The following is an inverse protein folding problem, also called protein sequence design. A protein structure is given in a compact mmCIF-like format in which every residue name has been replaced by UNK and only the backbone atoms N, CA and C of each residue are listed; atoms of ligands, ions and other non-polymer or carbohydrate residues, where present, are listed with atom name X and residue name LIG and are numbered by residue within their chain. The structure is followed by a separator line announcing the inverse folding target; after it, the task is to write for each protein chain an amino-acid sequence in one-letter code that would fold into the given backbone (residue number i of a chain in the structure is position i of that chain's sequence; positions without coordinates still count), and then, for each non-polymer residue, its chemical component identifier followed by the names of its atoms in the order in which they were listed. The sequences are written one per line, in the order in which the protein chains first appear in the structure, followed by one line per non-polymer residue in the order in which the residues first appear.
data_IF_892996397637
#
_entry.id   IF_892996397637
#
_cell.length_a   1.000
_cell.length_b   1.000
_cell.length_c   1.000
_cell.angle_alpha   90.00
_cell.angle_beta   90.00
_cell.angle_gamma   90.00
#
_symmetry.space_group_name_H-M   'P 1'
#
loop_
_entity.id
_entity.type
_entity.pdbx_description
1 polymer ?
#
# COMPACT_ATOMS: atom_id res chain seq x y z
N UNK A 1 8.97 22.44 5.93
CA UNK A 1 7.90 23.37 5.81
C UNK A 1 8.25 24.52 4.35
N UNK A 2 7.53 23.48 3.46
CA UNK A 2 7.23 24.49 2.06
C UNK A 2 6.29 25.34 1.82
N UNK A 3 6.01 26.57 1.80
CA UNK A 3 5.20 27.33 1.64
C UNK A 3 5.39 28.00 0.08
N UNK A 4 4.03 27.65 -0.36
CA UNK A 4 4.16 28.40 -1.70
C UNK A 4 3.60 29.54 -1.34
N UNK A 5 3.86 30.71 -2.26
CA UNK A 5 3.08 31.77 -2.23
C UNK A 5 2.73 32.02 -3.62
N UNK A 6 1.07 32.04 -3.59
CA UNK A 6 0.63 32.54 -4.50
C UNK A 6 -0.09 34.19 -4.78
N UNK A 7 0.51 34.98 -5.73
CA UNK A 7 -0.11 36.41 -5.50
C UNK A 7 -1.39 36.61 -6.36
N UNK A 8 -2.28 36.73 -5.69
CA UNK A 8 -3.63 37.16 -6.16
C UNK A 8 -4.14 38.65 -5.86
N UNK A 9 -4.28 39.14 -7.49
CA UNK A 9 -4.50 40.69 -7.55
C UNK A 9 -6.23 40.77 -7.35
N UNK A 10 -6.92 41.15 -6.27
CA UNK A 10 -8.24 41.64 -6.11
C UNK A 10 -8.38 42.96 -5.31
N UNK A 11 -9.35 43.79 -6.38
CA UNK A 11 -9.68 44.92 -6.08
C UNK A 11 -8.19 45.82 -5.79
N UNK A 12 -7.15 45.99 -6.61
CA UNK A 12 -5.96 46.37 -6.59
C UNK A 12 -5.02 46.66 -5.59
N UNK A 13 -5.06 45.70 -4.48
CA UNK A 13 -4.56 45.49 -3.51
C UNK A 13 -3.76 44.04 -4.16
N UNK A 14 -2.78 43.30 -3.54
CA UNK A 14 -1.59 42.12 -3.73
C UNK A 14 -2.41 41.69 -2.30
N UNK A 15 -2.53 40.47 -2.07
CA UNK A 15 -2.53 39.57 -1.03
C UNK A 15 -1.44 38.55 -1.18
N UNK A 16 -0.63 38.36 -0.42
CA UNK A 16 0.12 36.75 -0.17
C UNK A 16 -1.03 35.92 0.12
N UNK A 17 -1.56 34.79 0.08
CA UNK A 17 -2.09 33.77 0.20
C UNK A 17 -1.09 32.50 0.95
N UNK A 18 -0.73 32.48 1.99
CA UNK A 18 0.02 30.79 2.02
C UNK A 18 -0.98 29.87 2.18
N UNK A 19 -0.67 29.15 1.47
CA UNK A 19 -1.11 27.86 1.11
C UNK A 19 -0.07 26.67 2.25
N UNK A 20 -0.69 26.54 3.52
CA UNK A 20 0.18 25.62 4.21
C UNK A 20 -0.12 23.86 2.33
N UNK A 21 0.67 23.43 2.54
CA UNK A 21 0.69 22.09 1.99
C UNK A 21 0.63 20.96 2.83
N UNK A 22 -1.01 21.46 3.38
CA UNK A 22 -1.73 20.49 3.80
C UNK A 22 -2.30 19.70 2.89
N UNK A 23 -2.60 18.33 3.13
CA UNK A 23 -2.64 16.70 2.25
C UNK A 23 -4.16 17.59 1.84
N UNK A 24 -4.02 17.81 0.12
CA UNK A 24 -5.21 18.17 -0.16
C UNK A 24 -6.80 16.65 0.01
N UNK A 25 -7.09 16.93 1.41
CA UNK A 25 -8.29 16.17 1.44
C UNK A 25 -9.57 16.61 1.36
N UNK A 26 -10.01 15.85 0.17
CA UNK A 26 -11.14 16.39 -1.15
C UNK A 26 -12.33 16.35 0.53
N UNK A 27 -13.88 16.91 -0.12
CA UNK A 27 -14.69 17.35 0.66
C UNK A 27 -15.19 15.80 1.58
N UNK A 28 -14.71 14.90 0.90
CA UNK A 28 -15.45 13.25 1.44
C UNK A 28 -14.20 12.60 2.32
N UNK A 29 -13.12 13.37 3.19
CA UNK A 29 -12.04 12.81 3.73
C UNK A 29 -11.33 11.79 3.01
N UNK A 30 -11.73 11.94 1.64
CA UNK A 30 -10.26 11.11 1.45
C UNK A 30 -8.95 11.60 0.73
N UNK A 31 -7.97 10.82 1.08
CA UNK A 31 -6.49 11.38 0.46
C UNK A 31 -6.00 10.63 -1.41
N UNK A 32 -5.16 11.73 -1.40
CA UNK A 32 -5.05 11.88 -2.77
C UNK A 32 -3.25 10.76 -2.75
N UNK A 33 -3.57 9.77 -3.37
CA UNK A 33 -1.98 9.01 -3.80
C UNK A 33 -1.59 9.12 -5.22
N UNK A 34 -0.42 9.19 -5.32
CA UNK A 34 -0.05 8.68 -6.90
C UNK A 34 -0.41 7.19 -7.43
N UNK A 35 0.02 6.97 -8.66
CA UNK A 35 0.02 5.17 -8.83
C UNK A 35 1.13 4.80 -8.90
N UNK A 36 2.10 5.24 -8.02
CA UNK A 36 3.12 4.32 -6.75
C UNK A 36 3.26 5.24 -5.87
N UNK A 37 3.61 4.30 -4.81
CA UNK A 37 3.37 5.27 -3.53
C UNK A 37 4.61 4.23 -2.54
N UNK A 38 4.82 4.68 -1.47
CA UNK A 38 5.51 3.89 -0.01
C UNK A 38 4.68 3.89 0.93
N UNK A 39 4.52 2.44 1.24
CA UNK A 39 3.78 2.44 3.03
C UNK A 39 4.66 1.44 3.49
N UNK A 40 3.89 1.40 5.05
CA UNK A 40 4.54 0.92 6.03
C UNK A 40 3.36 -0.38 6.35
N UNK A 41 3.68 -1.82 6.84
CA UNK A 41 2.89 -2.64 7.51
C UNK A 41 3.13 -3.25 8.63
N UNK A 42 2.65 -2.10 9.56
CA UNK A 42 3.44 -2.56 10.81
C UNK A 42 3.02 -3.45 11.68
N UNK A 43 1.93 -4.45 11.37
CA UNK A 43 1.97 -5.56 11.70
C UNK A 43 2.80 -6.78 11.48
N UNK A 44 3.46 -6.49 10.14
CA UNK A 44 4.52 -7.34 9.49
C UNK A 44 5.89 -6.96 9.65
N UNK A 45 6.19 -6.09 10.78
CA UNK A 45 7.01 -4.92 11.11
C UNK A 45 7.94 -4.50 9.23
N UNK A 46 7.07 -4.52 8.46
CA UNK A 46 7.83 -3.96 7.30
C UNK A 46 7.42 -2.54 6.74
N UNK A 47 8.67 -1.73 7.04
CA UNK A 47 9.17 -0.35 6.89
C UNK A 47 9.34 -0.32 5.26
N UNK A 48 9.01 0.77 4.61
CA UNK A 48 8.91 1.38 3.43
C UNK A 48 9.18 0.37 1.62
N UNK A 49 7.92 -0.16 1.98
CA UNK A 49 7.25 -1.38 1.28
C UNK A 49 6.67 -0.28 -0.55
N UNK A 50 7.51 -0.87 -1.61
CA UNK A 50 6.72 -0.21 -2.29
C UNK A 50 6.07 -0.48 -3.06
N UNK A 51 4.76 0.19 -3.29
CA UNK A 51 3.05 0.03 -3.54
C UNK A 51 3.16 0.25 -4.66
N UNK A 52 2.51 -0.77 -6.08
CA UNK A 52 1.54 -0.05 -7.10
C UNK A 52 0.25 0.15 -6.74
N UNK A 53 -0.25 1.27 -6.71
CA UNK A 53 -1.95 1.35 -6.44
C UNK A 53 -2.68 0.76 -7.67
N UNK A 54 -3.48 -0.23 -7.84
CA UNK A 54 -3.81 -1.13 -8.59
C UNK A 54 -5.68 -1.18 -8.78
N UNK A 55 -6.02 -0.01 -9.14
CA UNK A 55 -7.28 0.38 -9.49
C UNK A 55 -8.22 -1.05 -10.64
N UNK A 56 -7.38 -1.07 -11.43
CA UNK A 56 -7.60 -2.78 -12.36
C UNK A 56 -8.19 -4.28 -10.88
N UNK A 57 -7.21 -4.22 -9.28
CA UNK A 57 -7.17 -5.37 -9.23
C UNK A 57 -8.38 -4.93 -7.70
N UNK A 58 -8.82 -6.29 -7.89
CA UNK A 58 -9.98 -5.99 -6.81
C UNK A 58 -9.70 -6.31 -5.20
N UNK A 59 -8.55 -7.21 -5.26
CA UNK A 59 -7.14 -7.50 -3.59
C UNK A 59 -6.84 -6.61 -3.79
N UNK A 60 -6.03 -6.64 -2.48
CA UNK A 60 -4.23 -6.41 -2.27
C UNK A 60 -3.41 -7.90 -2.40
N UNK A 61 -2.88 -7.72 -2.49
CA UNK A 61 -1.78 -8.54 -2.82
C UNK A 61 0.24 -8.63 -2.73
N UNK A 62 0.67 -9.04 -1.74
CA UNK A 62 1.87 -9.01 -1.41
C UNK A 62 3.24 -10.05 -1.78
N UNK A 63 3.73 -9.66 -2.71
CA UNK A 63 4.85 -11.07 -3.06
C UNK A 63 5.77 -11.21 -2.25
N UNK A 64 5.83 -13.10 -1.79
CA UNK A 64 6.52 -14.26 -1.22
C UNK A 64 6.97 -14.64 -1.78
N UNK A 65 8.91 -15.08 -1.91
CA UNK A 65 9.07 -16.06 -2.49
C UNK A 65 8.61 -17.39 -1.94
N UNK A 66 8.21 -17.60 -0.79
CA UNK A 66 8.25 -18.87 0.50
C UNK A 66 7.24 -18.69 1.14
N UNK A 67 5.91 -19.59 1.32
CA UNK A 67 5.07 -19.83 2.15
C UNK A 67 5.10 -21.21 2.97
N UNK A 68 5.05 -20.76 4.45
CA UNK A 68 5.07 -22.54 5.11
C UNK A 68 3.94 -22.58 6.18
N UNK A 69 2.96 -23.28 6.16
CA UNK A 69 1.47 -23.35 6.69
C UNK A 69 1.68 -24.28 8.37
N UNK A 70 1.37 -23.84 9.11
CA UNK A 70 1.46 -23.93 10.62
C UNK A 70 0.39 -23.79 11.44
N UNK A 71 0.13 -24.48 12.35
CA UNK A 71 -1.12 -24.31 13.41
C UNK A 71 -0.81 -23.87 14.92
N UNK A 72 -1.27 -22.87 15.03
CA UNK A 72 -1.10 -21.93 16.51
C UNK A 72 -2.14 -21.89 17.12
N UNK A 73 -2.27 -22.34 18.76
CA UNK A 73 -3.82 -22.46 19.29
C UNK A 73 -5.02 -22.50 18.23
N UNK A 74 -5.08 -24.02 17.62
CA UNK A 74 -6.02 -24.21 16.55
C UNK A 74 -6.27 -23.38 15.36
N UNK A 75 -5.80 -22.42 15.28
CA UNK A 75 -5.97 -21.45 14.35
C UNK A 75 -4.89 -21.89 12.93
N UNK A 76 -5.19 -21.88 11.62
CA UNK A 76 -4.21 -21.99 10.58
C UNK A 76 -3.52 -20.37 10.87
N UNK A 77 -1.70 -20.16 10.61
CA UNK A 77 -1.18 -19.63 10.43
C UNK A 77 -0.18 -20.15 9.61
N UNK A 78 0.54 -18.55 8.46
CA UNK A 78 1.56 -19.02 7.72
C UNK A 78 2.71 -17.94 8.22
N UNK A 79 3.72 -19.14 7.89
CA UNK A 79 4.98 -17.95 7.82
C UNK A 79 5.45 -17.73 6.83
N UNK A 80 6.05 -16.74 6.24
CA UNK A 80 6.60 -16.61 5.05
C UNK A 80 7.49 -15.10 4.99
N UNK A 81 8.25 -15.49 3.59
CA UNK A 81 9.55 -14.75 3.32
C UNK A 81 9.47 -13.59 1.56
N UNK A 82 9.44 -12.27 2.68
CA UNK A 82 9.99 -11.66 1.47
C UNK A 82 10.84 -10.67 0.79
N UNK A 83 11.68 -10.12 0.27
CA UNK A 83 12.43 -9.15 -0.04
C UNK A 83 11.54 -7.39 0.19
N UNK A 84 11.52 -7.18 1.76
CA UNK A 84 11.46 -5.62 1.62
C UNK A 84 11.82 -4.73 0.50
N UNK A 85 12.79 -4.49 0.77
CA UNK A 85 13.39 -3.28 -0.59
C UNK A 85 13.50 -3.44 -1.91
N UNK A 86 12.72 -2.17 -2.44
CA UNK A 86 12.72 -2.51 -3.61
C UNK A 86 13.92 -3.05 -4.59
N UNK A 87 13.75 -3.38 -5.69
CA UNK A 87 14.56 -3.90 -6.57
C UNK A 87 16.38 -3.96 -5.75
N UNK A 88 16.28 -4.66 -4.68
CA UNK A 88 17.42 -5.91 -3.78
C UNK A 88 16.59 -7.11 -3.08
N UNK A 89 17.08 -7.97 -3.41
CA UNK A 89 17.12 -9.62 -2.73
C UNK A 89 18.21 -10.23 -2.53
N UNK A 90 19.08 -9.35 -1.69
CA UNK A 90 19.88 -9.60 -0.26
C UNK A 90 19.36 -9.45 0.94
N UNK A 91 18.52 -8.75 1.46
CA UNK A 91 17.82 -8.11 2.32
C UNK A 91 16.40 -8.57 2.01
N UNK A 92 16.04 -10.18 3.21
CA UNK A 92 14.96 -11.59 3.16
C UNK A 92 14.50 -10.56 4.51
N UNK A 93 13.13 -11.01 4.70
CA UNK A 93 12.56 -10.70 5.80
C UNK A 93 11.15 -11.50 5.66
N UNK A 94 11.36 -12.35 7.73
CA UNK A 94 10.31 -13.43 7.69
C UNK A 94 9.26 -12.70 8.17
N UNK A 95 7.98 -12.86 8.12
CA UNK A 95 6.95 -12.58 8.48
C UNK A 95 6.17 -14.16 8.78
N UNK A 96 5.04 -13.61 9.98
CA UNK A 96 4.00 -14.17 10.24
C UNK A 96 2.49 -13.84 10.21
N UNK A 97 1.77 -14.60 9.75
CA UNK A 97 0.28 -13.93 10.08
C UNK A 97 -0.53 -15.04 10.13
N UNK A 98 -1.69 -15.08 11.24
CA UNK A 98 -2.97 -15.60 10.73
C UNK A 98 -3.43 -15.63 9.66
N UNK A 99 -4.29 -16.98 9.42
CA UNK A 99 -4.71 -16.74 7.71
C UNK A 99 -5.73 -16.83 8.35
N UNK A 100 -6.37 -15.26 7.33
CA UNK A 100 -7.83 -15.51 7.50
C UNK A 100 -8.82 -15.69 6.55
N UNK A 101 -8.17 -16.59 5.16
CA UNK A 101 -9.31 -17.19 4.48
C UNK A 101 -8.05 -17.66 3.30
N UNK A 102 -8.52 -19.03 2.52
CA UNK A 102 -7.81 -19.48 2.02
C UNK A 102 -8.82 -19.93 0.53
N UNK A 103 -8.35 -19.27 -0.41
CA UNK A 103 -9.19 -19.13 -1.81
C UNK A 103 -8.64 -19.46 -3.26
N UNK A 104 -9.25 -19.78 -4.03
CA UNK A 104 -8.45 -20.16 -5.34
C UNK A 104 -8.51 -18.33 -6.15
N UNK A 105 -7.68 -17.81 -6.50
CA UNK A 105 -7.80 -16.63 -7.48
C UNK A 105 -7.30 -16.64 -8.54
N UNK A 106 -8.45 -15.94 -9.38
CA UNK A 106 -7.73 -15.68 -11.08
C UNK A 106 -7.09 -14.84 -11.20
N UNK A 107 -6.14 -15.08 -11.80
CA UNK A 107 -4.67 -13.68 -12.26
C UNK A 107 -5.59 -12.71 -14.08
N UNK A 108 -5.32 -12.45 -14.50
CA UNK A 108 -5.64 -11.49 -15.53
C UNK A 108 -5.26 -12.32 -17.08
N UNK A 109 -4.33 -13.57 -16.53
CA UNK A 109 -4.12 -14.27 -17.49
C UNK A 109 -4.99 -15.18 -17.60
N UNK A 110 -5.72 -15.80 -16.87
CA UNK A 110 -6.83 -16.40 -17.08
C UNK A 110 -6.50 -17.96 -15.46
N UNK A 111 -5.26 -18.22 -15.26
CA UNK A 111 -4.29 -19.26 -14.44
C UNK A 111 -5.52 -18.45 -13.16
N UNK A 112 -5.41 -19.90 -12.07
CA UNK A 112 -6.04 -20.45 -11.34
C UNK A 112 -5.00 -20.77 -10.26
N UNK A 113 -4.69 -20.01 -8.94
CA UNK A 113 -3.98 -20.12 -8.02
C UNK A 113 -4.62 -20.12 -6.67
N UNK A 114 -4.26 -21.50 -5.49
CA UNK A 114 -4.54 -21.08 -4.19
C UNK A 114 -3.63 -19.84 -3.87
N UNK A 115 -4.22 -19.37 -3.23
CA UNK A 115 -3.55 -18.31 -2.16
C UNK A 115 -4.55 -18.13 -0.67
N UNK A 116 -3.23 -17.99 0.20
CA UNK A 116 -3.47 -17.67 1.52
C UNK A 116 -3.78 -15.34 1.75
N UNK A 117 -4.80 -15.70 2.49
CA UNK A 117 -5.02 -14.07 2.69
C UNK A 117 -4.77 -14.01 4.30
N UNK A 118 -4.29 -12.73 4.79
CA UNK A 118 -4.10 -11.97 5.62
C UNK A 118 -4.69 -11.14 5.95
N UNK A 119 -4.94 -10.43 7.42
CA UNK A 119 -5.23 -9.03 7.57
C UNK A 119 -4.30 -8.47 8.03
N UNK A 120 -3.92 -7.17 7.41
CA UNK A 120 -2.74 -6.67 8.29
C UNK A 120 -3.32 -4.63 7.89
N UNK A 121 -2.58 -4.22 8.86
CA UNK A 121 -2.70 -3.14 9.01
C UNK A 121 -1.71 -1.74 7.85
N UNK A 122 -2.61 -0.94 7.21
CA UNK A 122 -1.32 -0.47 6.01
C UNK A 122 -1.31 0.69 6.27
N UNK A 123 0.00 1.46 7.22
CA UNK A 123 -0.05 2.93 6.79
C UNK A 123 0.68 3.62 5.92
N UNK A 124 0.27 4.53 5.08
CA UNK A 124 0.69 5.84 4.61
C UNK A 124 0.73 6.87 4.97
N UNK A 125 1.82 7.76 6.03
CA UNK A 125 2.54 8.31 6.57
C UNK A 125 1.51 9.02 8.21
N UNK A 126 0.83 7.29 8.72
CA UNK A 126 0.14 7.95 9.70
C UNK A 126 -1.56 7.38 9.45
N UNK A 127 -1.73 7.45 7.96
CA UNK A 127 -2.55 7.16 7.79
C UNK A 127 -3.24 5.59 7.70
N UNK A 128 -3.67 4.98 8.92
CA UNK A 128 -3.43 3.51 9.30
C UNK A 128 -5.46 2.67 9.06
N UNK A 129 -5.15 2.08 8.63
CA UNK A 129 -6.48 1.11 8.57
C UNK A 129 -5.86 -0.22 8.51
N UNK A 130 -7.07 -1.53 8.59
CA UNK A 130 -6.39 -2.66 8.25
C UNK A 130 -7.05 -2.91 6.87
N UNK A 131 -6.32 -4.17 5.89
CA UNK A 131 -6.81 -4.43 5.15
C UNK A 131 -6.55 -5.87 4.95
N UNK A 132 -7.22 -6.00 3.53
CA UNK A 132 -7.17 -7.79 3.01
C UNK A 132 -6.08 -7.80 2.20
N UNK A 133 -5.37 -9.23 2.89
CA UNK A 133 -3.88 -9.04 1.45
C UNK A 133 -3.44 -10.51 1.12
N UNK A 134 -3.87 -11.18 -0.45
CA UNK A 134 -3.41 -12.30 -0.62
C UNK A 134 -1.51 -12.42 -0.74
N UNK A 135 -1.00 -13.49 -0.29
CA UNK A 135 0.01 -13.84 -0.57
C UNK A 135 0.14 -14.73 -1.67
N UNK A 136 1.27 -14.12 -2.55
CA UNK A 136 2.05 -14.65 -3.81
C UNK A 136 3.06 -14.87 -4.48
N UNK A 137 3.51 -15.84 -4.92
CA UNK A 137 4.88 -16.37 -5.32
C UNK A 137 4.62 -15.47 -6.89
N UNK A 138 5.44 -14.43 -7.15
CA UNK A 138 5.22 -14.27 -8.69
C UNK A 138 6.70 -13.33 -8.63
N UNK A 139 7.51 -14.15 -9.42
CA UNK A 139 8.99 -13.58 -9.39
C UNK A 139 9.33 -12.24 -10.05
N UNK A 140 8.39 -12.16 -11.12
CA UNK A 140 8.48 -10.73 -12.08
C UNK A 140 7.51 -9.72 -11.95
N UNK A 141 7.19 -9.59 -10.29
CA UNK A 141 6.42 -8.14 -10.35
C UNK A 141 7.23 -7.46 -9.82
N UNK A 142 7.77 -6.36 -10.47
CA UNK A 142 8.73 -4.78 -10.36
C UNK A 142 8.58 -4.25 -9.04
N UNK A 143 6.93 -4.49 -8.76
CA UNK A 143 6.50 -3.79 -7.46
C UNK A 143 6.24 -5.30 -6.05
N UNK A 144 6.69 -5.13 -4.96
CA UNK A 144 6.40 -6.36 -4.31
C UNK A 144 5.14 -6.19 -3.61
N UNK A 145 4.00 -4.71 -3.32
CA UNK A 145 2.88 -4.94 -2.96
C UNK A 145 2.07 -4.51 -4.06
N UNK A 146 1.06 -4.52 -4.15
CA UNK A 146 -0.14 -4.22 -5.16
C UNK A 146 -0.84 -3.96 -4.50
N UNK A 147 -1.62 -2.26 -4.06
CA UNK A 147 -2.96 -1.77 -3.46
C UNK A 147 -4.21 -2.37 -4.44
N UNK A 148 -5.17 -2.89 -4.07
CA UNK A 148 -6.50 -3.28 -4.76
C UNK A 148 -7.06 -2.28 -4.11
N UNK A 149 -8.37 -2.45 -5.17
CA UNK A 149 -9.87 -1.61 -4.84
C UNK A 149 -10.69 -1.99 -3.53
N UNK A 150 -10.46 -2.58 -3.17
CA UNK A 150 -11.46 -3.08 -1.63
C UNK A 150 -10.39 -2.29 -0.38
N UNK A 151 -8.94 -2.05 -0.51
CA UNK A 151 -8.20 -1.75 0.54
C UNK A 151 -8.33 -0.17 0.30
N UNK A 152 -8.44 0.45 -0.86
CA UNK A 152 -8.81 1.66 -1.30
C UNK A 152 -10.54 2.76 -1.13
N UNK A 153 -11.03 1.74 -0.81
CA UNK A 153 -12.50 1.99 -0.74
C UNK A 153 -12.67 3.05 0.13
N UNK A 154 -13.72 3.75 0.08
CA UNK A 154 -13.72 5.36 0.33
C UNK A 154 -12.61 5.98 1.10
N UNK A 155 -11.20 5.65 0.65
CA UNK A 155 -10.40 6.31 1.49
C UNK A 155 -9.44 7.41 0.80
N UNK A 156 -9.32 6.33 -0.64
CA UNK A 156 -8.08 6.85 -1.48
C UNK A 156 -8.87 7.61 -2.90
N UNK A 157 -8.05 8.54 -3.47
CA UNK A 157 -8.26 9.14 -4.78
C UNK A 157 -6.91 8.83 -5.29
N UNK A 158 -7.12 7.97 -6.94
CA UNK A 158 -5.86 7.78 -7.24
C UNK A 158 -5.71 9.07 -8.49
N UNK A 159 -4.21 9.51 -8.27
CA UNK A 159 -3.81 10.45 -9.49
C UNK A 159 -3.32 9.65 -10.24
N UNK A 160 -3.66 9.14 -11.73
CA UNK A 160 -2.24 8.80 -12.30
C UNK A 160 -0.83 9.65 -13.02
N UNK A 161 -1.16 10.36 -12.82
CA UNK A 161 -0.23 11.30 -13.09
C UNK A 161 0.90 11.19 -11.97
N UNK A 162 0.59 11.39 -11.49
CA UNK A 162 1.57 11.71 -9.86
C UNK A 162 1.97 10.15 -9.55
N UNK A 163 3.52 10.19 -8.60
CA UNK A 163 4.16 9.41 -8.16
C UNK A 163 4.63 9.84 -6.43
N UNK A 164 4.69 8.83 -5.83
CA UNK A 164 5.16 9.08 -4.27
C UNK A 164 4.51 10.44 -3.79
N UNK A 165 3.37 10.82 -3.74
CA UNK A 165 2.92 11.65 -3.25
C UNK A 165 2.72 12.16 -1.50
N UNK A 166 2.58 10.51 -0.91
CA UNK A 166 2.45 10.22 0.32
C UNK A 166 4.36 10.40 0.95
N UNK A 167 4.84 10.80 1.43
CA UNK A 167 6.48 10.87 1.61
C UNK A 167 6.46 10.37 3.00
N UNK A 168 7.27 8.78 3.34
CA UNK A 168 7.60 8.24 4.13
C UNK A 168 7.63 9.27 5.19
N UNK A 169 7.83 9.19 6.26
CA UNK A 169 8.52 10.49 7.05
C UNK A 169 10.08 9.71 7.11
N UNK A 170 11.12 10.46 6.25
CA UNK A 170 12.39 9.78 6.49
C UNK A 170 12.61 10.11 8.04
N UNK A 171 13.17 9.10 8.64
CA UNK A 171 13.78 8.90 9.93
C UNK A 171 15.06 9.02 9.97
#
# INVERSE_FOLDING_TARGET
MVFVNIWISCLGRWVIVMINKETIVNKNNKFIVGWREVATLPDLGVDNIHVKIDTGARSSCLHTFKIEEFTQDDELWVKFWLHPIHNNTDVEQVCMAKVADKRVVRNSGGDEQLRYFIVSTIDFNGQRWPIEISLTSRDNMAFRMLLGRTSMHGRIIVDPEASYLIQSKEK
#
